data_IF_889594896356
#
_entry.id   IF_889594896356
#
_cell.length_a   1.000
_cell.length_b   1.000
_cell.length_c   1.000
_cell.angle_alpha   90.00
_cell.angle_beta   90.00
_cell.angle_gamma   90.00
#
_symmetry.space_group_name_H-M   'P 1'
#
loop_
_entity.id
_entity.type
_entity.pdbx_description
1 polymer ?
#
# COMPACT_ATOMS: atom_id res chain seq x y z
N UNK A 1 4.92 3.81 16.70
CA UNK A 1 5.03 5.21 16.91
C UNK A 1 4.87 5.87 18.13
N UNK A 2 3.94 6.68 18.59
CA UNK A 2 3.93 6.62 20.00
C UNK A 2 4.81 6.86 21.03
N UNK A 3 4.53 5.53 21.21
CA UNK A 3 5.49 4.39 22.52
C UNK A 3 6.39 4.35 21.69
N UNK A 4 6.66 3.33 20.99
CA UNK A 4 7.62 2.41 21.04
C UNK A 4 8.42 3.33 19.47
N UNK A 5 8.30 4.72 18.95
CA UNK A 5 8.60 4.70 17.55
C UNK A 5 8.81 4.10 16.17
N UNK A 6 9.49 4.70 15.39
CA UNK A 6 9.23 4.24 14.15
C UNK A 6 10.20 3.07 14.00
N UNK A 7 11.69 3.20 14.55
CA UNK A 7 12.35 2.35 14.48
C UNK A 7 11.77 0.67 15.00
N UNK A 8 11.27 0.67 15.94
CA UNK A 8 10.40 -0.50 16.14
C UNK A 8 9.52 -1.11 15.60
N UNK A 9 8.87 -0.22 15.30
CA UNK A 9 7.71 -0.80 14.21
C UNK A 9 8.05 -1.18 12.82
N UNK A 10 9.01 -0.45 12.56
CA UNK A 10 10.18 -1.70 11.17
C UNK A 10 10.68 -2.66 11.80
N UNK A 11 11.00 -3.08 13.06
CA UNK A 11 11.48 -4.06 13.04
C UNK A 11 10.40 -5.56 13.11
N UNK A 12 9.17 -4.60 13.60
CA UNK A 12 7.96 -5.59 14.17
C UNK A 12 7.88 -6.14 12.50
N UNK A 13 7.44 -4.96 11.31
CA UNK A 13 7.21 -5.33 9.96
C UNK A 13 8.17 -6.61 9.52
N UNK A 14 9.50 -6.18 9.93
CA UNK A 14 10.19 -6.99 9.72
C UNK A 14 10.14 -8.63 9.64
N UNK A 15 9.67 -8.53 11.39
CA UNK A 15 9.45 -10.19 11.97
C UNK A 15 8.22 -10.72 11.38
N UNK A 16 7.38 -9.81 10.77
CA UNK A 16 6.08 -10.40 10.41
C UNK A 16 6.12 -10.92 8.97
N UNK A 17 7.05 -10.20 8.32
CA UNK A 17 7.24 -10.29 6.66
C UNK A 17 8.40 -11.57 6.86
N UNK A 18 9.21 -12.17 7.53
CA UNK A 18 9.89 -13.15 8.06
C UNK A 18 8.56 -14.63 7.84
N UNK A 19 7.59 -14.06 8.83
CA UNK A 19 6.79 -14.83 9.34
C UNK A 19 5.49 -15.51 8.33
N UNK A 20 5.28 -13.99 7.49
CA UNK A 20 4.64 -14.35 6.23
C UNK A 20 4.97 -15.31 4.93
N UNK A 21 6.15 -15.30 4.65
CA UNK A 21 7.32 -16.11 4.23
C UNK A 21 6.73 -17.60 4.13
N UNK A 22 7.64 -17.64 6.03
CA UNK A 22 7.28 -19.30 6.16
C UNK A 22 5.84 -19.83 5.95
N UNK A 23 4.97 -19.31 6.75
CA UNK A 23 4.25 -19.65 7.14
C UNK A 23 2.42 -19.34 6.32
N UNK A 24 2.75 -18.52 5.44
CA UNK A 24 1.08 -18.24 4.73
C UNK A 24 1.21 -17.97 2.95
N UNK A 25 0.43 -18.68 2.71
CA UNK A 25 -0.06 -19.44 1.47
C UNK A 25 -1.37 -18.80 0.98
N UNK A 26 -1.84 -19.19 -0.61
CA UNK A 26 -3.10 -18.54 -0.72
C UNK A 26 -3.88 -17.31 -0.33
N UNK A 27 -3.58 -16.77 -0.11
CA UNK A 27 -4.01 -15.82 1.03
C UNK A 27 -3.83 -14.20 0.19
N UNK A 28 -4.83 -13.39 0.37
CA UNK A 28 -4.97 -12.07 -0.52
C UNK A 28 -4.66 -10.89 1.13
N UNK A 29 -3.03 -10.52 1.23
CA UNK A 29 -2.47 -9.63 2.34
C UNK A 29 -2.75 -7.63 2.01
N UNK A 30 -3.28 -7.17 2.86
CA UNK A 30 -3.42 -5.90 2.24
C UNK A 30 -2.69 -5.22 3.73
N UNK A 31 -1.44 -4.78 2.62
CA UNK A 31 -0.03 -3.87 3.57
C UNK A 31 -0.30 -2.42 3.77
N UNK A 32 0.73 -2.07 5.15
CA UNK A 32 0.58 -0.71 5.51
C UNK A 32 1.60 0.13 4.05
N UNK A 33 1.50 1.22 3.60
CA UNK A 33 2.81 1.95 2.94
C UNK A 33 3.86 2.29 3.38
N UNK A 34 4.41 1.46 4.25
CA UNK A 34 5.40 1.14 4.80
C UNK A 34 6.36 0.16 4.70
N UNK A 35 5.36 -0.97 4.43
CA UNK A 35 6.05 -2.66 4.50
C UNK A 35 6.61 -2.60 3.18
N UNK A 36 6.65 -2.10 1.73
CA UNK A 36 7.30 -2.07 0.87
C UNK A 36 9.39 -1.93 1.27
N UNK A 37 8.97 -1.72 2.68
CA UNK A 37 10.64 -1.48 2.96
C UNK A 37 11.49 -3.01 3.16
N UNK A 38 10.38 -3.57 3.61
CA UNK A 38 10.70 -5.30 4.01
C UNK A 38 11.51 -5.85 2.66
N UNK A 39 13.39 -6.59 3.03
CA UNK A 39 13.87 -6.99 1.93
C UNK A 39 13.08 -8.54 1.10
N UNK A 40 12.22 -9.37 1.99
CA UNK A 40 12.01 -10.63 1.37
C UNK A 40 10.51 -10.23 0.94
N UNK A 41 10.17 -9.16 0.38
CA UNK A 41 8.60 -9.19 0.08
C UNK A 41 8.41 -9.99 -1.13
N UNK A 42 9.88 -9.81 -2.14
CA UNK A 42 9.14 -11.11 -3.51
C UNK A 42 9.51 -12.41 -3.33
N UNK A 43 9.94 -12.89 -1.82
CA UNK A 43 9.27 -14.36 -1.67
C UNK A 43 8.15 -14.34 -0.85
N UNK A 44 7.62 -13.14 -0.27
CA UNK A 44 5.94 -13.70 0.86
C UNK A 44 5.03 -13.68 -0.69
N UNK A 45 5.57 -13.35 -1.99
CA UNK A 45 4.30 -13.87 -3.03
C UNK A 45 4.39 -12.57 -4.32
N UNK A 46 3.08 -12.23 -5.25
CA UNK A 46 3.26 -11.38 -6.49
C UNK A 46 2.72 -10.25 -5.06
N UNK A 47 3.36 -9.22 -6.01
CA UNK A 47 3.28 -7.88 -5.38
C UNK A 47 2.02 -7.12 -6.36
N UNK A 48 1.20 -6.67 -5.85
CA UNK A 48 0.30 -5.75 -6.42
C UNK A 48 0.28 -4.03 -5.86
N UNK A 49 0.33 -3.67 -7.00
CA UNK A 49 0.42 -2.05 -6.74
C UNK A 49 -0.75 -1.66 -7.04
N UNK A 50 -1.90 -1.08 -6.22
CA UNK A 50 -3.02 -0.11 -6.67
C UNK A 50 -2.46 1.49 -6.73
N UNK A 51 -2.23 1.75 -7.91
CA UNK A 51 -1.71 3.16 -8.37
C UNK A 51 -2.86 4.17 -8.54
N UNK A 52 -2.61 5.11 -8.33
CA UNK A 52 -3.88 6.32 -8.68
C UNK A 52 -3.06 7.84 -8.49
N UNK A 53 -3.03 8.66 -8.84
CA UNK A 53 -2.72 10.00 -8.85
C UNK A 53 -2.97 10.71 -7.33
N UNK A 54 -1.88 11.30 -6.46
CA UNK A 54 -1.80 12.07 -5.48
C UNK A 54 -3.11 12.42 -5.73
N UNK A 55 -3.87 13.45 -6.33
CA UNK A 55 -4.94 14.42 -6.16
C UNK A 55 -6.06 13.69 -6.27
N UNK A 56 -5.86 12.34 -7.08
CA UNK A 56 -7.12 11.45 -7.03
C UNK A 56 -7.32 10.69 -5.27
N UNK A 57 -6.50 10.49 -5.05
CA UNK A 57 -5.96 9.46 -3.84
C UNK A 57 -6.59 10.67 -2.30
N UNK A 58 -6.29 12.31 -2.24
CA UNK A 58 -6.96 12.87 -1.88
C UNK A 58 -8.31 12.88 -1.91
N UNK A 59 -8.39 13.49 -3.14
CA UNK A 59 -10.52 13.61 -3.45
C UNK A 59 -10.85 12.31 -2.92
N UNK A 60 -10.51 10.95 -2.54
CA UNK A 60 -11.06 10.08 -2.63
C UNK A 60 -11.43 9.98 -0.74
N UNK A 61 -9.93 9.98 -0.43
CA UNK A 61 -10.25 10.56 1.46
C UNK A 61 -11.10 11.53 1.67
N UNK A 62 -11.24 12.44 1.11
CA UNK A 62 -11.89 13.93 1.76
C UNK A 62 -13.59 13.47 1.33
N UNK A 63 -13.42 12.15 0.08
CA UNK A 63 -15.22 12.37 0.00
C UNK A 63 -15.59 10.85 0.34
N UNK A 64 -15.15 10.60 1.46
CA UNK A 64 -15.19 8.92 2.31
C UNK A 64 -15.63 9.57 3.49
N UNK A 65 -17.24 9.02 3.58
CA UNK A 65 -18.34 9.25 4.71
C UNK A 65 -17.51 9.79 6.35
N UNK A 66 -16.31 8.33 6.53
CA UNK A 66 -15.66 8.42 7.71
C UNK A 66 -14.27 9.55 7.62
N UNK A 67 -14.69 10.69 7.23
CA UNK A 67 -12.93 11.37 6.47
C UNK A 67 -12.53 11.96 7.67
N UNK A 68 -13.42 12.58 8.83
CA UNK A 68 -13.00 13.12 9.80
C UNK A 68 -12.47 12.16 10.45
N UNK A 69 -12.78 10.95 10.81
CA UNK A 69 -12.33 10.24 11.42
C UNK A 69 -10.76 9.43 10.77
N UNK A 70 -10.80 9.57 9.39
CA UNK A 70 -10.18 8.67 8.65
C UNK A 70 -8.62 10.19 8.61
N UNK A 71 -8.94 11.23 8.69
CA UNK A 71 -7.63 12.06 8.51
C UNK A 71 -7.44 12.09 10.04
N UNK A 72 -8.13 11.76 11.19
CA UNK A 72 -7.55 11.96 12.47
C UNK A 72 -6.76 10.89 12.68
N UNK A 73 -6.71 10.03 12.26
CA UNK A 73 -5.66 8.63 12.15
C UNK A 73 -4.81 9.27 11.42
N UNK A 74 -4.64 9.89 10.60
CA UNK A 74 -3.37 9.96 9.59
C UNK A 74 -2.89 11.31 9.76
N UNK A 75 -2.02 11.78 10.62
CA UNK A 75 -1.49 13.16 10.94
C UNK A 75 -0.34 13.61 9.88
N UNK A 76 -0.25 12.87 9.01
CA UNK A 76 0.20 13.01 7.71
C UNK A 76 -0.35 13.83 6.48
N UNK A 77 -1.48 13.20 6.99
CA UNK A 77 -2.66 14.39 6.07
C UNK A 77 -2.99 15.20 6.53
N UNK A 78 -3.41 16.08 7.55
CA UNK A 78 -3.17 17.51 7.38
C UNK A 78 -2.22 18.19 7.22
N UNK A 79 -0.70 17.35 6.65
CA UNK A 79 0.33 18.36 5.76
C UNK A 79 0.39 17.61 4.36
N UNK A 80 -0.54 18.29 3.24
CA UNK A 80 -0.73 18.01 2.10
C UNK A 80 0.68 18.11 1.68
N UNK A 81 1.67 18.82 2.06
CA UNK A 81 2.76 19.55 1.68
C UNK A 81 3.96 17.91 1.82
N UNK A 82 3.73 17.81 2.88
CA UNK A 82 4.69 16.59 3.53
C UNK A 82 3.77 14.88 2.62
N UNK A 83 2.93 15.16 2.54
CA UNK A 83 2.07 13.86 1.85
C UNK A 83 2.48 13.97 0.16
N UNK A 84 2.56 14.91 -0.19
CA UNK A 84 3.02 14.97 -2.05
C UNK A 84 4.41 14.28 -1.96
N UNK A 85 5.13 15.11 -0.85
CA UNK A 85 6.70 14.37 -0.93
C UNK A 85 6.77 13.37 -0.63
N UNK A 86 6.37 12.74 -0.03
CA UNK A 86 6.06 11.41 0.54
C UNK A 86 5.48 10.45 -0.83
N UNK A 87 4.78 10.92 -1.09
CA UNK A 87 4.35 10.08 -2.42
C UNK A 87 5.18 10.32 -3.96
N UNK A 88 6.13 11.14 -3.92
CA UNK A 88 6.70 11.15 -4.91
C UNK A 88 8.03 10.35 -4.45
N UNK A 89 8.69 10.38 -3.30
CA UNK A 89 9.76 9.58 -2.79
C UNK A 89 8.99 7.72 -3.09
N UNK A 90 8.53 7.75 -2.54
CA UNK A 90 7.52 5.99 -2.42
C UNK A 90 7.14 5.74 -3.80
N UNK A 91 6.67 5.94 -4.42
CA UNK A 91 6.21 5.92 -5.79
C UNK A 91 6.94 4.72 -6.57
N UNK A 92 8.25 5.85 -6.74
CA UNK A 92 9.30 5.05 -8.10
C UNK A 92 9.42 3.47 -7.03
N UNK A 93 9.79 3.52 -5.67
CA UNK A 93 10.09 2.57 -5.52
C UNK A 93 9.16 1.28 -5.28
N UNK A 94 7.85 1.51 -5.51
CA UNK A 94 6.87 0.77 -5.16
C UNK A 94 6.76 0.51 -6.55
N UNK A 95 6.79 0.77 -7.75
CA UNK A 95 6.51 0.64 -8.99
C UNK A 95 7.54 -0.21 -9.28
N UNK A 96 9.10 -0.07 -9.24
CA UNK A 96 10.31 -0.82 -9.25
C UNK A 96 10.11 -2.49 -8.40
N UNK A 97 9.13 -2.70 -7.56
CA UNK A 97 8.95 -3.90 -6.50
C UNK A 97 7.60 -4.40 -7.19
N UNK A 98 6.63 -3.65 -7.83
CA UNK A 98 5.67 -4.80 -8.17
C UNK A 98 5.66 -4.99 -9.41
N UNK A 99 5.07 -6.79 -9.04
CA UNK A 99 5.01 -7.42 -10.69
C UNK A 99 3.69 -6.97 -11.43
N UNK A 100 2.70 -6.52 -10.39
CA UNK A 100 1.08 -5.81 -11.14
C UNK A 100 1.08 -4.58 -10.58
N UNK A 101 0.88 -3.91 -11.93
CA UNK A 101 0.23 -2.57 -11.18
C UNK A 101 -0.91 -2.42 -11.87
N UNK A 102 -2.15 -2.00 -11.21
CA UNK A 102 -3.62 -1.29 -11.36
C UNK A 102 -4.10 -0.21 -11.11
N UNK A 103 -4.29 0.54 -12.09
CA UNK A 103 -4.93 1.95 -11.57
C UNK A 103 -6.17 1.98 -11.25
N UNK A 104 -6.17 2.29 -9.85
CA UNK A 104 -7.46 2.20 -9.15
C UNK A 104 -8.26 4.11 -9.44
N UNK A 105 -7.56 4.85 -10.56
CA UNK A 105 -8.04 5.78 -10.66
C UNK A 105 -9.70 6.09 -11.30
N UNK A 106 -10.60 6.35 -10.72
CA UNK A 106 -12.03 6.62 -11.32
C UNK A 106 -12.33 5.23 -11.48
N UNK A 107 -12.38 3.88 -10.80
CA UNK A 107 -12.80 2.96 -10.85
C UNK A 107 -13.46 2.43 -9.51
N UNK A 108 -14.69 1.53 -9.97
CA UNK A 108 -14.83 0.93 -8.74
C UNK A 108 -13.91 0.16 -8.04
N UNK A 109 -14.20 -0.85 -6.65
CA UNK A 109 -13.85 -1.73 -6.40
C UNK A 109 -14.29 -3.25 -6.89
N UNK A 110 -14.93 -3.20 -7.73
CA UNK A 110 -15.56 -4.30 -8.91
C UNK A 110 -14.48 -4.39 -9.83
N UNK A 111 -14.52 -3.56 -10.85
CA UNK A 111 -13.47 -2.75 -11.67
C UNK A 111 -12.07 -3.33 -11.64
N UNK A 112 -11.60 -3.06 -10.62
CA UNK A 112 -10.11 -2.69 -9.87
C UNK A 112 -10.29 -4.40 -9.93
N UNK A 113 -10.96 -5.28 -9.08
CA UNK A 113 -10.75 -6.94 -9.24
C UNK A 113 -10.67 -7.44 -10.12
N UNK A 114 -11.37 -7.23 -10.83
CA UNK A 114 -11.84 -8.13 -12.60
C UNK A 114 -10.50 -7.21 -12.63
N UNK A 115 -10.00 -6.47 -13.44
CA UNK A 115 -8.70 -6.16 -13.82
C UNK A 115 -7.67 -7.34 -12.99
N UNK A 116 -7.52 -6.81 -11.50
CA UNK A 116 -7.03 -7.59 -11.08
C UNK A 116 -6.65 -9.30 -11.22
N UNK A 117 -7.74 -9.33 -11.38
CA UNK A 117 -8.19 -11.34 -11.75
C UNK A 117 -7.31 -11.27 -13.38
N UNK A 118 -7.70 -10.70 -14.27
CA UNK A 118 -6.90 -11.17 -15.59
C UNK A 118 -5.45 -10.58 -15.58
N UNK A 119 -4.95 -9.61 -14.70
CA UNK A 119 -3.45 -9.57 -14.83
C UNK A 119 -2.48 -10.40 -14.24
N UNK A 120 -3.20 -10.87 -12.88
CA UNK A 120 -2.36 -12.00 -12.11
C UNK A 120 -2.58 -13.20 -12.75
N UNK A 121 -3.90 -13.77 -13.49
CA UNK A 121 -3.78 -14.72 -14.53
C UNK A 121 -2.70 -14.59 -15.52
N UNK A 122 -2.13 -13.90 -15.96
CA UNK A 122 -0.98 -14.04 -16.86
C UNK A 122 0.27 -13.97 -16.64
N UNK A 123 0.66 -13.44 -15.76
CA UNK A 123 2.29 -13.92 -14.89
C UNK A 123 2.39 -15.01 -14.03
N UNK A 124 1.05 -15.85 -14.27
CA UNK A 124 1.39 -17.59 -13.23
C UNK A 124 1.42 -18.29 -15.10
#
# INVERSE_FOLDING_TARGET
>A
FKEEGEKYFREVEKNLSLWLEQNVSGTLISTGGGFYKVENLKKIGTIVLLDSPFDAIIKRIKKHPNAKNKLKKRPLLSDLKKAKELYHERRPQYLALADVVVDVTNKSELECAKELLKKVNKNV
#
